data_IF_807882970463
#
_entry.id   IF_807882970463
#
_cell.length_a   1.000
_cell.length_b   1.000
_cell.length_c   1.000
_cell.angle_alpha   90.00
_cell.angle_beta   90.00
_cell.angle_gamma   90.00
#
_symmetry.space_group_name_H-M   'P 1'
#
loop_
_entity.id
_entity.type
_entity.pdbx_description
1 polymer ?
#
# COMPACT_ATOMS: atom_id res chain seq x y z
N UNK A 1 6.88 -18.13 9.94
CA UNK A 1 8.33 -17.98 9.71
C UNK A 1 8.54 -17.31 8.74
N UNK A 2 9.53 -15.97 9.74
CA UNK A 2 10.26 -15.26 9.21
C UNK A 2 11.74 -15.38 8.80
N UNK A 3 12.36 -15.05 7.44
CA UNK A 3 13.50 -15.72 7.65
C UNK A 3 14.75 -14.92 8.63
N UNK A 4 15.48 -15.71 8.95
CA UNK A 4 16.76 -14.83 9.70
C UNK A 4 17.27 -14.15 8.83
N UNK A 5 17.61 -13.89 7.77
CA UNK A 5 18.48 -13.08 6.94
C UNK A 5 17.48 -12.26 6.47
N UNK A 6 18.22 -10.75 6.53
CA UNK A 6 17.79 -9.54 5.71
C UNK A 6 17.47 -9.33 4.25
N UNK A 7 15.89 -9.76 3.68
CA UNK A 7 15.80 -9.70 2.22
C UNK A 7 16.10 -8.41 1.67
N UNK A 8 16.48 -8.20 0.68
CA UNK A 8 15.89 -7.19 -0.13
C UNK A 8 15.16 -6.71 -0.43
N UNK A 9 14.64 -5.66 0.00
CA UNK A 9 13.24 -5.38 0.10
C UNK A 9 12.96 -4.10 -1.13
N UNK A 10 12.55 -4.43 -2.33
CA UNK A 10 12.49 -3.30 -3.88
C UNK A 10 10.77 -2.73 -3.15
N UNK A 11 11.45 -1.29 -2.79
CA UNK A 11 10.42 -0.21 -3.03
C UNK A 11 9.95 -0.15 -4.48
N UNK A 12 9.78 -0.55 -5.43
CA UNK A 12 9.31 -0.69 -7.13
C UNK A 12 8.22 -1.84 -6.48
N UNK A 13 8.40 -2.82 -6.04
CA UNK A 13 7.87 -3.55 -6.20
C UNK A 13 6.52 -3.82 -5.50
N UNK A 14 7.37 -2.64 -4.02
CA UNK A 14 5.91 -2.73 -3.21
C UNK A 14 5.07 -1.58 -3.42
N UNK A 15 5.41 -0.59 -4.40
CA UNK A 15 4.33 0.41 -5.08
C UNK A 15 3.67 -0.80 -6.32
N UNK A 16 4.41 -1.03 -7.14
CA UNK A 16 3.41 -1.48 -7.98
C UNK A 16 2.19 -2.35 -7.20
N UNK A 17 2.56 -3.07 -6.43
CA UNK A 17 1.63 -4.35 -5.61
C UNK A 17 0.70 -3.72 -4.71
N UNK A 18 1.01 -2.80 -3.93
CA UNK A 18 0.42 -2.47 -2.74
C UNK A 18 0.44 -0.54 -2.97
N UNK A 19 0.58 0.08 -3.80
CA UNK A 19 0.39 1.51 -3.85
C UNK A 19 -0.94 2.11 -4.22
N UNK A 20 -1.21 3.32 -3.96
CA UNK A 20 -1.99 3.68 -4.44
C UNK A 20 -3.38 3.61 -5.40
N UNK A 21 -2.45 3.57 -6.83
CA UNK A 21 -2.73 3.20 -8.26
C UNK A 21 -3.37 1.57 -8.48
N UNK A 22 -2.67 1.13 -7.47
CA UNK A 22 -3.34 -0.67 -7.85
C UNK A 22 -4.70 -0.71 -6.65
N UNK A 23 -4.29 -0.42 -5.58
CA UNK A 23 -5.91 0.08 -4.92
C UNK A 23 -6.98 0.62 -5.95
N UNK A 24 -6.66 1.90 -6.89
CA UNK A 24 -7.58 2.35 -7.26
C UNK A 24 -8.64 1.67 -8.53
N UNK A 25 -7.29 0.50 -9.19
CA UNK A 25 -7.50 -0.09 -9.92
C UNK A 25 -9.17 -1.31 -9.87
N UNK A 26 -8.92 -1.48 -8.90
CA UNK A 26 -10.15 -2.63 -8.72
C UNK A 26 -11.11 -1.91 -7.80
N UNK A 27 -12.60 -2.70 -7.54
CA UNK A 27 -13.59 -2.37 -6.46
C UNK A 27 -13.50 -3.06 -5.38
N UNK A 28 -12.90 -3.72 -5.06
CA UNK A 28 -12.81 -4.03 -3.90
C UNK A 28 -11.72 -3.34 -3.28
N UNK A 29 -10.39 -2.67 -3.88
CA UNK A 29 -9.58 -1.76 -3.96
C UNK A 29 -9.93 -0.06 -3.41
N UNK A 30 -10.82 -0.13 -4.01
CA UNK A 30 -11.63 1.66 -3.44
C UNK A 30 -12.42 1.16 -2.80
N UNK A 31 -13.55 -0.14 -2.14
CA UNK A 31 -13.86 0.01 -1.25
C UNK A 31 -13.27 0.17 0.10
N UNK A 32 -11.82 -0.83 0.09
CA UNK A 32 -10.74 -0.84 1.43
C UNK A 32 -10.35 0.93 1.87
N UNK A 33 -10.10 2.10 0.19
CA UNK A 33 -9.67 3.18 0.74
C UNK A 33 -10.33 3.96 1.42
N UNK A 34 -12.10 3.58 0.75
CA UNK A 34 -12.91 4.39 1.40
C UNK A 34 -13.16 4.15 3.11
N UNK A 35 -12.94 3.04 3.24
CA UNK A 35 -12.75 2.78 4.61
C UNK A 35 -11.72 3.32 5.25
N UNK A 36 -10.87 3.11 4.70
CA UNK A 36 -9.43 4.03 4.94
C UNK A 36 -9.70 5.37 5.60
N UNK A 37 -10.65 6.10 4.82
CA UNK A 37 -10.74 7.55 4.56
C UNK A 37 -11.87 7.86 5.75
N UNK A 38 -13.22 6.61 5.59
CA UNK A 38 -14.17 7.14 7.05
C UNK A 38 -13.12 7.00 8.60
N UNK A 39 -12.71 6.16 8.77
CA UNK A 39 -11.87 6.09 10.18
C UNK A 39 -10.94 7.21 9.92
N UNK A 40 -10.83 8.07 9.17
CA UNK A 40 -9.56 9.17 9.35
C UNK A 40 -8.07 9.02 9.37
N UNK A 41 -8.07 7.79 8.30
CA UNK A 41 -6.75 7.32 7.93
C UNK A 41 -5.78 8.11 6.91
N UNK A 42 -4.97 8.80 6.83
CA UNK A 42 -3.92 9.23 5.59
C UNK A 42 -4.20 8.13 4.63
N UNK A 43 -4.73 7.75 3.30
CA UNK A 43 -4.41 6.99 2.69
C UNK A 43 -3.44 6.94 1.23
N UNK A 44 -2.59 8.19 1.47
CA UNK A 44 -1.60 9.15 0.42
C UNK A 44 -0.09 9.48 1.11
N UNK A 45 0.37 8.47 1.85
CA UNK A 45 1.76 8.93 2.63
C UNK A 45 2.13 8.95 1.65
N UNK A 46 2.78 9.17 0.39
CA UNK A 46 4.09 9.25 -0.43
C UNK A 46 4.90 10.22 0.77
N UNK A 47 5.27 9.38 1.45
CA UNK A 47 6.88 10.08 2.04
C UNK A 47 7.69 10.40 1.26
N UNK A 48 8.00 11.54 0.64
CA UNK A 48 8.91 12.01 -0.13
C UNK A 48 10.10 12.13 1.14
N UNK A 49 10.59 11.05 0.71
CA UNK A 49 12.26 11.02 1.00
C UNK A 49 13.67 12.03 0.03
#
# INVERSE_FOLDING_TARGET
>A
MSTHYPKRRSLIKRARKFGFRARMKTSLGRKMLNRKRRVGRSVNVRKSF
#
